data_IF_196546705537
#
_entry.id   IF_196546705537
#
_cell.length_a   1.000
_cell.length_b   1.000
_cell.length_c   1.000
_cell.angle_alpha   90.00
_cell.angle_beta   90.00
_cell.angle_gamma   90.00
#
_symmetry.space_group_name_H-M   'P 1'
#
loop_
_entity.id
_entity.type
_entity.pdbx_description
1 polymer ?
#
# COMPACT_ATOMS: atom_id res chain seq x y z
N UNK A 1 -30.51 72.64 -4.08
CA UNK A 1 -29.55 71.75 -4.35
C UNK A 1 -29.96 71.15 -5.81
N UNK A 2 -29.17 71.45 -6.98
CA UNK A 2 -28.80 70.95 -8.30
C UNK A 2 -29.18 69.18 -8.21
N UNK A 3 -29.92 68.58 -8.54
CA UNK A 3 -30.19 66.77 -8.43
C UNK A 3 -28.85 66.34 -9.52
N UNK A 4 -28.17 67.00 -10.49
CA UNK A 4 -26.88 66.64 -10.73
C UNK A 4 -25.81 66.15 -9.76
N UNK A 5 -26.10 67.08 -9.17
CA UNK A 5 -24.45 67.40 -8.38
C UNK A 5 -24.67 66.18 -6.70
N UNK A 6 -26.02 65.94 -6.55
CA UNK A 6 -26.25 64.68 -5.46
C UNK A 6 -26.19 63.24 -6.52
N UNK A 7 -26.62 63.33 -8.22
CA UNK A 7 -26.29 62.08 -8.84
C UNK A 7 -24.51 61.70 -8.73
N UNK A 8 -24.04 62.32 -9.11
CA UNK A 8 -22.39 63.03 -9.37
C UNK A 8 -21.97 61.96 -8.09
N UNK A 9 -22.92 62.64 -6.36
CA UNK A 9 -21.63 62.44 -5.40
C UNK A 9 -21.89 60.63 -5.01
N UNK A 10 -23.53 60.03 -5.34
CA UNK A 10 -23.76 58.36 -5.25
C UNK A 10 -22.78 57.86 -6.00
N UNK A 11 -22.76 58.45 -7.57
CA UNK A 11 -22.05 57.19 -8.32
C UNK A 11 -20.69 57.37 -8.05
N UNK A 12 -20.12 58.66 -7.32
CA UNK A 12 -18.78 58.74 -6.44
C UNK A 12 -18.30 57.78 -5.27
N UNK A 13 -19.47 57.67 -4.56
CA UNK A 13 -19.70 56.79 -3.93
C UNK A 13 -19.82 55.19 -3.70
N UNK A 14 -20.37 54.92 -4.94
CA UNK A 14 -20.74 53.59 -5.78
C UNK A 14 -19.18 53.04 -6.27
N UNK A 15 -18.74 53.99 -6.48
CA UNK A 15 -16.96 53.22 -7.43
C UNK A 15 -15.81 53.31 -6.01
N UNK A 16 -16.21 54.23 -5.31
CA UNK A 16 -15.37 53.82 -3.92
C UNK A 16 -15.35 53.03 -3.01
N UNK A 17 -16.78 52.52 -2.88
CA UNK A 17 -17.38 51.12 -2.33
C UNK A 17 -16.45 50.35 -3.27
N UNK A 18 -16.83 50.22 -4.44
CA UNK A 18 -16.51 48.89 -4.97
C UNK A 18 -14.97 48.63 -5.35
N UNK A 19 -14.42 49.51 -5.20
CA UNK A 19 -12.66 49.62 -5.43
C UNK A 19 -12.41 49.21 -3.98
N UNK A 20 -12.94 49.46 -2.97
CA UNK A 20 -12.50 48.95 -1.58
C UNK A 20 -12.76 47.56 -1.28
N UNK A 21 -14.08 47.17 -1.90
CA UNK A 21 -14.07 45.50 -2.18
C UNK A 21 -13.34 44.61 -2.54
N UNK A 22 -12.48 45.50 -3.61
CA UNK A 22 -11.83 44.80 -4.44
C UNK A 22 -10.64 44.45 -3.79
N UNK A 23 -10.10 45.49 -3.24
CA UNK A 23 -8.54 45.30 -2.70
C UNK A 23 -8.94 44.46 -1.51
N UNK A 24 -9.85 44.60 -0.60
CA UNK A 24 -10.01 43.32 0.22
C UNK A 24 -9.87 42.03 -0.07
N UNK A 25 -10.95 41.91 -1.50
CA UNK A 25 -10.90 40.49 -2.13
C UNK A 25 -9.50 40.33 -2.75
N UNK A 26 -9.04 41.11 -3.24
CA UNK A 26 -7.35 40.52 -3.41
C UNK A 26 -6.21 40.23 -2.43
N UNK A 27 -6.38 40.78 -1.07
CA UNK A 27 -5.73 41.05 -0.08
C UNK A 27 -6.46 39.28 0.63
N UNK A 28 -7.19 39.21 0.49
CA UNK A 28 -8.14 37.85 1.21
C UNK A 28 -7.93 36.79 0.28
N UNK A 29 -7.92 36.68 -1.11
CA UNK A 29 -7.49 35.77 -2.09
C UNK A 29 -5.99 35.52 -1.87
N UNK A 30 -4.96 36.57 -1.81
CA UNK A 30 -3.68 36.12 -1.46
C UNK A 30 -3.36 35.83 -0.07
N UNK A 31 -3.83 36.03 0.90
CA UNK A 31 -3.84 35.21 2.65
C UNK A 31 -4.36 33.99 2.43
N UNK A 32 -5.78 33.55 1.86
CA UNK A 32 -5.77 32.33 1.34
C UNK A 32 -5.14 31.89 0.63
N UNK A 33 -4.39 31.49 -0.95
CA UNK A 33 -3.27 31.11 -1.19
C UNK A 33 -2.49 30.83 -0.67
N UNK A 34 -1.36 31.46 0.18
CA UNK A 34 -0.65 31.05 1.27
C UNK A 34 -0.85 30.12 2.17
N UNK A 35 -1.88 30.04 3.03
CA UNK A 35 -2.81 28.96 3.87
C UNK A 35 -2.88 27.77 3.19
N UNK A 36 -3.59 27.98 1.98
CA UNK A 36 -3.59 26.69 1.18
C UNK A 36 -2.26 26.17 0.54
N UNK A 37 -1.08 26.93 0.69
CA UNK A 37 0.65 26.22 0.38
C UNK A 37 0.75 25.55 1.59
N UNK A 38 0.59 26.59 2.63
CA UNK A 38 1.26 25.91 3.94
C UNK A 38 0.15 24.78 4.59
N UNK A 39 -1.17 24.77 4.38
CA UNK A 39 -1.41 23.33 4.37
C UNK A 39 -1.09 22.25 3.40
N UNK A 40 -0.66 22.48 2.50
CA UNK A 40 -0.19 21.59 1.61
C UNK A 40 0.97 20.72 2.36
N UNK A 41 2.26 22.02 2.59
CA UNK A 41 3.36 21.70 3.08
C UNK A 41 2.74 20.73 4.63
N UNK A 42 2.51 21.19 5.31
CA UNK A 42 1.79 20.40 6.37
C UNK A 42 1.25 18.84 5.90
N UNK A 43 0.33 19.08 5.20
CA UNK A 43 -0.65 17.33 4.65
C UNK A 43 0.64 17.01 3.82
N UNK A 44 2.10 16.81 3.46
CA UNK A 44 2.96 16.51 2.98
C UNK A 44 3.49 15.74 4.60
N UNK A 45 3.93 16.50 5.42
CA UNK A 45 4.82 16.17 6.45
C UNK A 45 3.76 15.25 7.63
N UNK A 46 2.59 15.53 7.57
CA UNK A 46 1.67 14.71 8.41
C UNK A 46 1.90 12.98 7.83
N UNK A 47 1.86 12.64 6.44
CA UNK A 47 1.41 11.48 5.64
C UNK A 47 2.97 11.25 5.35
N UNK A 48 3.85 11.62 5.60
CA UNK A 48 5.05 11.25 5.87
C UNK A 48 5.37 10.54 7.51
N UNK A 49 5.20 11.08 7.97
CA UNK A 49 5.59 11.01 9.29
C UNK A 49 4.31 9.71 9.84
N UNK A 50 2.97 9.74 9.03
CA UNK A 50 2.69 8.51 9.20
C UNK A 50 3.36 7.29 8.89
N UNK A 51 3.75 7.84 7.29
CA UNK A 51 4.87 6.21 6.39
C UNK A 51 5.84 5.84 7.33
N UNK A 52 6.48 6.64 8.35
CA UNK A 52 7.46 6.17 9.08
C UNK A 52 7.01 5.62 9.78
N UNK A 53 6.02 5.95 10.52
CA UNK A 53 5.32 5.37 11.71
C UNK A 53 4.76 3.47 11.55
N UNK A 54 4.62 3.57 10.04
CA UNK A 54 4.19 1.89 10.02
C UNK A 54 5.95 1.34 9.42
N UNK A 55 6.82 1.64 10.04
CA UNK A 55 7.95 1.30 9.60
C UNK A 55 8.08 -0.30 10.48
N UNK A 56 7.51 -0.71 11.58
CA UNK A 56 7.24 -1.71 12.41
C UNK A 56 6.32 -2.63 11.47
N UNK A 57 5.92 -2.66 10.77
CA UNK A 57 4.82 -3.49 9.94
C UNK A 57 6.06 -3.92 8.94
N UNK A 58 7.14 -3.24 7.95
CA UNK A 58 7.67 -3.55 6.53
C UNK A 58 9.00 -3.42 6.99
N UNK A 59 10.03 -3.72 6.65
CA UNK A 59 11.46 -3.59 6.82
C UNK A 59 11.63 -2.21 5.11
N UNK A 60 11.80 -1.18 6.48
CA UNK A 60 12.69 -0.22 5.55
C UNK A 60 14.04 0.16 5.08
N UNK A 61 14.75 0.42 4.20
CA UNK A 61 16.05 0.45 3.39
C UNK A 61 16.59 1.92 4.21
N UNK A 62 17.84 2.16 4.30
CA UNK A 62 18.55 3.38 4.57
C UNK A 62 18.08 4.47 3.45
N UNK A 63 18.08 3.80 2.57
CA UNK A 63 17.92 4.73 1.28
C UNK A 63 16.43 5.61 1.61
N UNK A 64 15.20 4.73 1.88
CA UNK A 64 13.73 4.66 1.80
C UNK A 64 13.67 5.96 2.95
N UNK A 65 14.15 5.49 4.50
CA UNK A 65 14.31 6.23 5.52
C UNK A 65 14.86 7.39 5.15
N UNK A 66 16.03 7.69 4.62
CA UNK A 66 16.73 8.85 4.45
C UNK A 66 15.91 9.83 3.20
N UNK A 67 15.12 9.18 2.27
CA UNK A 67 14.30 9.73 1.32
C UNK A 67 13.26 10.13 2.13
N UNK A 68 12.51 9.80 2.86
CA UNK A 68 10.85 10.18 3.72
C UNK A 68 11.86 11.31 4.71
N UNK A 69 12.76 10.58 5.05
CA UNK A 69 13.54 12.04 5.97
C UNK A 69 13.34 13.29 5.33
N UNK A 70 14.48 13.20 4.22
CA UNK A 70 14.76 14.05 3.74
C UNK A 70 13.44 15.30 3.07
N UNK A 71 11.81 14.36 2.52
CA UNK A 71 11.15 15.03 2.22
C UNK A 71 10.41 15.75 3.30
N UNK A 72 10.57 15.63 4.34
CA UNK A 72 10.03 16.23 5.76
C UNK A 72 10.56 17.37 5.58
N UNK A 73 11.96 17.44 6.05
CA UNK A 73 13.23 18.38 5.68
C UNK A 73 12.48 19.51 4.91
N UNK A 74 12.80 19.21 3.60
CA UNK A 74 12.12 20.11 2.68
C UNK A 74 10.64 20.32 2.32
N UNK A 75 9.36 19.96 3.02
CA UNK A 75 8.84 20.64 3.46
C UNK A 75 8.52 21.64 4.64
N UNK A 76 9.44 21.29 5.72
CA UNK A 76 9.97 22.56 6.76
C UNK A 76 10.69 23.36 5.74
N UNK A 77 11.71 23.54 5.10
CA UNK A 77 11.95 24.07 4.66
C UNK A 77 11.05 25.29 3.95
N UNK A 78 10.66 25.00 3.10
CA UNK A 78 9.25 24.93 1.88
C UNK A 78 8.76 26.15 2.78
N UNK A 79 8.07 25.39 4.27
CA UNK A 79 7.39 26.41 5.02
C UNK A 79 8.01 27.49 6.15
N UNK A 80 9.17 27.51 6.04
CA UNK A 80 10.54 28.43 5.94
C UNK A 80 10.29 29.80 5.48
N UNK A 81 10.58 29.37 4.44
CA UNK A 81 10.08 30.59 3.27
C UNK A 81 8.85 31.10 3.48
N UNK A 82 7.81 30.28 3.19
CA UNK A 82 6.67 31.46 3.39
C UNK A 82 6.34 32.07 4.62
N UNK A 83 6.27 31.72 5.55
CA UNK A 83 6.35 32.13 7.32
C UNK A 83 7.35 32.26 7.46
N UNK A 84 8.00 33.26 7.60
CA UNK A 84 9.00 34.14 8.06
C UNK A 84 8.95 33.84 9.51
N UNK A 85 8.09 33.86 10.34
CA UNK A 85 7.51 34.62 11.54
C UNK A 85 8.12 33.58 12.86
N UNK A 86 7.88 32.74 12.22
CA UNK A 86 8.07 31.46 13.34
C UNK A 86 9.32 30.46 13.68
N UNK A 87 10.51 31.55 14.94
CA UNK A 87 11.19 30.60 15.48
C UNK A 87 11.36 29.26 15.81
N UNK A 88 10.25 28.81 16.02
CA UNK A 88 10.59 26.94 16.21
C UNK A 88 10.36 26.24 15.31
N UNK A 89 10.09 26.74 14.43
CA UNK A 89 10.42 25.66 12.52
C UNK A 89 11.87 25.58 12.02
N UNK A 90 12.53 26.56 12.94
CA UNK A 90 14.04 26.42 12.36
C UNK A 90 14.89 25.41 13.26
N UNK A 91 14.11 25.27 15.11
CA UNK A 91 14.37 24.79 15.77
C UNK A 91 13.86 23.04 15.18
N UNK A 92 12.52 22.75 14.51
CA UNK A 92 12.63 21.59 14.11
C UNK A 92 13.34 21.02 12.88
N UNK A 93 13.56 22.66 12.03
CA UNK A 93 14.54 22.01 11.03
C UNK A 93 15.77 21.29 11.38
N UNK A 94 16.39 22.04 12.25
CA UNK A 94 17.55 21.39 12.76
C UNK A 94 17.87 20.13 13.79
N UNK A 95 17.21 20.00 14.10
CA UNK A 95 16.34 18.40 14.68
C UNK A 95 16.38 17.37 13.48
N UNK A 96 15.67 17.71 12.54
CA UNK A 96 15.13 16.74 11.76
C UNK A 96 16.42 16.49 10.65
N UNK A 97 17.36 17.39 10.08
CA UNK A 97 18.34 17.72 9.94
C UNK A 97 19.68 16.86 10.43
N UNK A 98 19.88 17.15 11.79
CA UNK A 98 20.67 16.15 12.53
C UNK A 98 20.28 14.67 12.47
N UNK A 99 18.86 14.34 13.29
CA UNK A 99 18.38 12.31 12.57
C UNK A 99 18.91 12.39 11.56
N UNK A 100 18.68 13.24 10.41
CA UNK A 100 18.88 12.64 9.09
C UNK A 100 20.63 12.39 8.92
N UNK A 101 21.59 13.19 9.86
CA UNK A 101 22.88 12.86 9.62
C UNK A 101 23.31 11.64 10.58
N UNK A 102 22.75 11.74 11.54
CA UNK A 102 22.64 10.42 12.19
C UNK A 102 22.26 8.88 12.14
N UNK A 103 20.79 9.22 11.24
CA UNK A 103 20.66 7.92 10.34
C UNK A 103 21.88 7.22 8.91
N UNK A 104 22.43 8.51 8.38
CA UNK A 104 23.26 8.75 7.58
C UNK A 104 24.30 7.59 7.89
N UNK A 105 25.18 8.00 9.45
CA UNK A 105 26.03 7.57 9.50
C UNK A 105 25.82 6.23 10.77
N UNK A 106 25.02 5.81 11.30
CA UNK A 106 24.53 5.11 12.00
C UNK A 106 23.80 3.76 11.69
N UNK A 107 23.20 3.92 11.07
CA UNK A 107 22.34 2.90 10.33
C UNK A 107 22.70 1.63 10.08
N UNK A 108 22.29 0.70 11.59
CA UNK A 108 22.47 -0.69 11.50
C UNK A 108 21.43 -1.24 10.47
N UNK A 109 21.70 -1.71 9.67
CA UNK A 109 20.99 -2.91 8.59
C UNK A 109 20.61 -4.35 9.33
N UNK A 110 21.37 -4.37 10.63
CA UNK A 110 20.82 -6.04 11.68
C UNK A 110 19.58 -5.40 12.65
N UNK A 111 19.19 -4.28 12.16
CA UNK A 111 17.61 -3.37 13.38
C UNK A 111 17.28 -3.78 12.32
N UNK A 112 16.83 -4.08 11.09
CA UNK A 112 15.88 -3.88 10.39
C UNK A 112 14.61 -4.50 10.53
N UNK A 113 13.61 -5.29 11.00
CA UNK A 113 12.86 -5.40 11.31
C UNK A 113 12.63 -6.39 10.50
N UNK A 114 12.71 -7.65 10.21
CA UNK A 114 12.63 -8.52 9.15
C UNK A 114 11.09 -8.69 8.66
N UNK A 115 10.91 -8.99 7.15
CA UNK A 115 9.59 -8.91 6.53
C UNK A 115 9.10 -10.04 7.17
N UNK A 116 7.85 -9.36 8.35
CA UNK A 116 6.86 -10.01 8.57
C UNK A 116 5.62 -10.95 7.48
N UNK A 117 4.96 -12.12 7.87
CA UNK A 117 4.11 -12.65 6.66
C UNK A 117 2.82 -12.11 7.45
N UNK A 118 1.86 -11.67 6.19
CA UNK A 118 0.85 -11.24 7.36
C UNK A 118 0.11 -12.38 7.33
N UNK A 119 -0.87 -12.27 9.00
CA UNK A 119 -1.59 -13.28 9.59
C UNK A 119 -3.23 -13.03 9.13
N UNK A 120 -3.61 -12.02 8.20
CA UNK A 120 -5.00 -11.86 8.61
C UNK A 120 -4.66 -11.17 7.20
N UNK A 121 -6.41 -11.47 5.94
CA UNK A 121 -6.26 -10.97 4.73
C UNK A 121 -6.52 -9.33 4.95
N UNK A 122 -7.01 -8.93 6.14
CA UNK A 122 -6.92 -7.35 6.49
C UNK A 122 -5.81 -6.20 6.23
N UNK A 123 -4.76 -7.66 6.90
CA UNK A 123 -3.37 -6.96 7.28
C UNK A 123 -2.68 -7.14 5.81
N UNK A 124 -2.82 -7.79 5.01
CA UNK A 124 -2.21 -7.76 4.26
C UNK A 124 -2.68 -6.88 3.00
N UNK A 125 -3.83 -6.29 2.69
CA UNK A 125 -4.08 -5.35 2.24
C UNK A 125 -3.71 -4.44 2.79
N UNK A 126 -3.61 -3.58 4.23
CA UNK A 126 -2.59 -3.03 4.67
C UNK A 126 -1.50 -2.32 4.22
N UNK A 127 -0.77 -3.85 4.37
CA UNK A 127 0.85 -3.47 4.03
C UNK A 127 0.84 -3.69 2.30
N UNK A 128 -0.24 -4.02 1.55
CA UNK A 128 -0.04 -3.54 0.16
C UNK A 128 -0.22 -2.14 -0.26
N UNK A 129 -1.36 -1.50 0.63
CA UNK A 129 -1.29 0.11 -0.05
C UNK A 129 -0.66 1.09 0.91
N UNK A 130 0.54 0.15 1.88
CA UNK A 130 1.35 0.87 2.75
C UNK A 130 2.26 0.63 1.42
N UNK A 131 2.84 -0.17 0.55
CA UNK A 131 3.34 -0.28 -0.27
C UNK A 131 3.01 0.30 -1.38
N UNK A 132 2.20 0.55 -2.08
CA UNK A 132 2.10 1.42 -2.56
C UNK A 132 1.82 3.03 -2.92
N UNK A 133 1.69 3.16 -1.27
CA UNK A 133 1.89 4.46 -1.14
C UNK A 133 3.79 5.20 -1.42
N UNK A 134 4.12 3.82 -0.50
CA UNK A 134 5.74 4.24 -0.39
C UNK A 134 6.29 4.42 -2.12
N UNK A 135 6.01 3.91 -2.47
CA UNK A 135 6.02 3.49 -4.37
C UNK A 135 5.58 4.78 -4.77
N UNK A 136 4.36 5.38 -4.82
CA UNK A 136 4.11 6.73 -4.93
C UNK A 136 5.01 8.16 -4.86
N UNK A 137 5.37 7.89 -3.35
CA UNK A 137 6.13 8.74 -3.00
C UNK A 137 7.49 8.87 -3.59
N UNK A 138 8.72 7.59 -3.64
CA UNK A 138 9.67 7.38 -4.86
C UNK A 138 9.62 8.16 -5.55
N UNK A 139 8.69 7.53 -6.53
CA UNK A 139 7.96 8.15 -7.74
C UNK A 139 8.26 9.92 -7.92
N UNK A 140 7.47 9.96 -6.94
CA UNK A 140 7.02 11.68 -6.92
C UNK A 140 8.54 12.54 -6.19
N UNK A 141 9.33 11.88 -5.20
CA UNK A 141 10.59 12.71 -4.77
C UNK A 141 11.43 12.13 -6.19
N UNK A 142 11.90 11.29 -6.85
CA UNK A 142 12.65 11.00 -7.93
C UNK A 142 12.47 12.00 -8.95
N UNK A 143 11.12 12.26 -9.72
CA UNK A 143 10.96 13.56 -10.29
C UNK A 143 10.93 14.66 -10.14
N UNK A 144 10.99 14.94 -8.85
CA UNK A 144 11.61 15.78 -8.45
C UNK A 144 13.26 16.03 -8.49
N UNK A 145 14.11 15.07 -8.95
CA UNK A 145 15.60 15.19 -8.50
C UNK A 145 15.97 14.76 -7.08
N UNK A 146 15.35 14.52 -6.24
CA UNK A 146 16.11 14.16 -5.21
C UNK A 146 16.56 12.90 -4.43
N UNK A 147 16.26 12.31 -5.47
CA UNK A 147 16.73 10.72 -5.68
C UNK A 147 17.72 10.34 -6.42
N UNK A 148 18.45 10.29 -6.36
CA UNK A 148 19.47 9.67 -7.53
C UNK A 148 19.04 8.33 -8.42
N UNK A 149 18.80 8.62 -9.98
CA UNK A 149 18.47 7.11 -10.48
C UNK A 149 19.01 5.36 -10.02
N UNK A 150 19.43 5.36 -9.64
CA UNK A 150 20.24 4.36 -8.80
C UNK A 150 19.62 3.96 -7.77
N UNK A 151 19.25 4.87 -6.91
CA UNK A 151 18.92 4.35 -5.73
C UNK A 151 17.60 4.24 -5.67
N UNK A 152 17.06 5.17 -6.94
CA UNK A 152 15.93 4.82 -7.20
C UNK A 152 15.76 3.34 -7.64
N UNK A 153 15.98 2.96 -8.80
CA UNK A 153 15.93 1.69 -9.68
C UNK A 153 15.69 0.45 -8.12
N UNK A 154 16.85 0.53 -7.40
CA UNK A 154 17.02 -0.41 -6.17
C UNK A 154 15.99 -0.29 -4.96
N UNK A 155 15.67 0.74 -4.72
CA UNK A 155 14.80 0.70 -3.82
C UNK A 155 13.61 0.45 -4.63
N UNK A 156 13.16 0.44 -6.09
CA UNK A 156 11.60 0.60 -6.46
C UNK A 156 11.43 -1.52 -6.72
N UNK A 157 12.27 -1.61 -6.97
CA UNK A 157 13.10 -3.35 -7.18
C UNK A 157 12.33 -4.27 -5.81
N UNK A 158 13.11 -3.34 -5.15
CA UNK A 158 12.75 -4.23 -3.36
C UNK A 158 11.41 -3.44 -3.20
N UNK A 159 10.62 -2.73 -2.86
CA UNK A 159 9.15 -2.93 -2.50
C UNK A 159 8.60 -3.46 -3.87
N UNK A 160 9.02 -3.27 -4.72
CA UNK A 160 8.21 -4.71 -6.07
C UNK A 160 8.03 -6.11 -5.47
N UNK A 161 9.51 -6.37 -5.26
CA UNK A 161 9.34 -7.80 -4.46
C UNK A 161 8.68 -8.16 -3.42
N UNK A 162 8.89 -6.99 -2.71
CA UNK A 162 7.86 -6.82 -1.60
C UNK A 162 6.45 -7.00 -1.89
N UNK A 163 6.05 -6.35 -2.42
CA UNK A 163 4.46 -6.35 -2.83
C UNK A 163 4.17 -7.93 -3.59
N UNK A 164 5.48 -8.70 -4.14
CA UNK A 164 4.82 -9.83 -4.64
C UNK A 164 5.40 -10.85 -4.06
N UNK A 165 5.84 -10.32 -2.23
CA UNK A 165 5.87 -11.56 -1.49
C UNK A 165 4.71 -11.31 -0.49
N UNK A 166 4.08 -10.39 -0.34
CA UNK A 166 2.65 -10.05 0.41
C UNK A 166 1.91 -10.59 -0.28
N UNK A 167 1.73 -10.59 -1.95
CA UNK A 167 0.78 -11.11 -2.42
C UNK A 167 0.37 -12.63 -2.43
N UNK A 168 2.00 -13.47 -2.73
CA UNK A 168 2.07 -14.72 -2.70
C UNK A 168 1.73 -15.49 -1.51
N UNK A 169 2.38 -15.12 -0.34
CA UNK A 169 1.56 -15.35 1.08
C UNK A 169 0.44 -15.14 1.34
N UNK A 170 -0.60 -14.54 0.95
CA UNK A 170 -1.89 -14.00 0.98
C UNK A 170 -2.23 -15.02 0.50
N UNK A 171 -2.08 -15.45 -0.86
CA UNK A 171 -2.95 -16.45 -1.97
C UNK A 171 -2.61 -17.92 -1.37
N UNK A 172 -1.34 -18.23 -0.92
CA UNK A 172 -0.94 -19.02 0.10
C UNK A 172 -1.68 -19.47 1.45
N UNK A 173 -2.13 -18.49 2.11
CA UNK A 173 -3.29 -18.45 3.15
C UNK A 173 -4.37 -18.45 2.71
N UNK A 174 -4.96 -17.66 2.07
CA UNK A 174 -6.40 -17.89 1.28
C UNK A 174 -6.54 -19.49 0.67
N UNK A 175 -5.45 -19.74 0.11
CA UNK A 175 -5.74 -21.39 -0.26
C UNK A 175 -5.50 -22.30 0.40
N UNK A 176 -5.04 -22.61 1.97
CA UNK A 176 -5.32 -23.11 2.69
C UNK A 176 -6.43 -22.63 3.60
N UNK A 177 -6.72 -21.85 4.13
CA UNK A 177 -8.19 -21.26 4.60
C UNK A 177 -9.34 -22.26 3.44
N UNK A 178 -9.43 -21.94 2.51
CA UNK A 178 -10.16 -22.53 1.83
C UNK A 178 -10.42 -24.12 1.79
N UNK A 179 -8.82 -24.47 1.58
CA UNK A 179 -8.51 -26.20 1.87
C UNK A 179 -9.06 -26.24 2.73
N UNK A 180 -9.02 -25.54 4.31
CA UNK A 180 -9.64 -26.09 5.47
C UNK A 180 -11.33 -26.02 5.74
N UNK A 181 -12.10 -25.46 4.57
CA UNK A 181 -13.02 -25.38 4.43
C UNK A 181 -14.08 -26.50 2.93
N UNK A 182 -12.96 -27.42 2.95
CA UNK A 182 -12.97 -28.32 1.98
C UNK A 182 -13.69 -27.70 0.55
N UNK A 183 -13.22 -26.72 0.08
CA UNK A 183 -13.58 -25.95 -1.20
C UNK A 183 -12.31 -26.13 -1.89
N UNK A 184 -11.80 -27.10 -2.33
CA UNK A 184 -10.62 -27.58 -3.34
C UNK A 184 -10.61 -26.98 -4.94
N UNK A 185 -12.01 -26.84 -5.34
CA UNK A 185 -12.41 -25.89 -6.48
C UNK A 185 -11.59 -24.35 -6.11
N UNK A 186 -12.13 -23.21 -5.39
CA UNK A 186 -11.26 -22.55 -5.00
C UNK A 186 -9.84 -22.50 -4.59
N UNK A 187 -9.70 -23.24 -3.60
CA UNK A 187 -8.41 -23.39 -3.96
C UNK A 187 -7.44 -23.47 -4.99
N UNK A 188 -7.80 -24.25 -5.52
CA UNK A 188 -7.08 -24.95 -6.79
C UNK A 188 -6.87 -23.15 -7.71
N UNK A 189 -8.12 -22.96 -8.06
CA UNK A 189 -8.14 -21.23 -8.79
C UNK A 189 -7.26 -20.24 -8.03
N UNK A 190 -7.33 -19.63 -6.80
CA UNK A 190 -6.04 -19.34 -6.44
C UNK A 190 -4.66 -19.98 -6.19
N UNK A 191 -4.55 -20.81 -6.50
CA UNK A 191 -3.14 -20.96 -6.50
C UNK A 191 -2.70 -21.24 -8.14
N UNK A 192 -3.37 -21.30 -9.19
CA UNK A 192 -2.95 -21.43 -10.33
C UNK A 192 -2.93 -19.86 -10.25
N UNK A 193 -3.73 -18.89 -10.35
CA UNK A 193 -3.19 -17.34 -10.42
C UNK A 193 -2.03 -16.75 -9.89
N UNK A 194 -1.75 -17.77 -8.23
CA UNK A 194 -0.22 -17.10 -8.06
C UNK A 194 0.37 -18.05 -8.85
N UNK A 195 0.54 -18.77 -9.79
CA UNK A 195 1.69 -19.32 -10.49
C UNK A 195 1.64 -18.17 -11.63
N UNK A 196 0.02 -18.45 -12.36
CA UNK A 196 0.37 -17.02 -13.06
C UNK A 196 0.78 -16.06 -13.38
N UNK A 197 0.71 -15.30 -11.86
CA UNK A 197 1.25 -14.13 -11.46
C UNK A 197 3.18 -14.21 -11.38
N UNK A 198 3.59 -15.29 -10.94
CA UNK A 198 5.18 -15.72 -11.10
C UNK A 198 5.68 -16.16 -12.30
N UNK A 199 5.12 -16.49 -13.22
CA UNK A 199 5.39 -17.23 -14.57
C UNK A 199 6.12 -15.86 -15.16
N UNK A 200 5.76 -14.66 -14.89
CA UNK A 200 6.45 -13.59 -15.70
C UNK A 200 7.65 -13.01 -15.04
N UNK A 201 8.04 -13.47 -14.04
CA UNK A 201 9.26 -13.08 -13.48
C UNK A 201 10.35 -14.34 -13.03
N UNK A 202 11.36 -14.70 -12.96
CA UNK A 202 12.57 -15.14 -13.39
C UNK A 202 13.05 -14.99 -11.99
N UNK A 203 13.16 -14.28 -10.88
CA UNK A 203 13.79 -13.95 -9.38
C UNK A 203 13.69 -15.89 -8.87
N UNK A 204 15.11 -15.59 -8.43
CA UNK A 204 15.28 -17.13 -7.34
C UNK A 204 14.01 -17.11 -5.90
N UNK A 205 13.17 -16.17 -6.01
CA UNK A 205 12.61 -15.85 -4.64
C UNK A 205 11.35 -16.55 -5.33
N UNK A 206 10.75 -15.92 -6.85
CA UNK A 206 10.15 -16.47 -7.94
C UNK A 206 9.67 -17.88 -7.97
N UNK A 207 10.93 -18.06 -8.47
CA UNK A 207 11.07 -20.53 -8.40
C UNK A 207 10.84 -21.03 -7.47
N UNK A 208 11.41 -20.43 -6.49
CA UNK A 208 10.97 -21.27 -5.25
C UNK A 208 9.43 -21.23 -4.70
N UNK A 209 9.10 -19.82 -4.75
CA UNK A 209 7.40 -20.07 -4.56
C UNK A 209 6.49 -20.29 -5.60
N UNK A 210 6.96 -20.73 -6.58
CA UNK A 210 6.14 -21.40 -7.62
C UNK A 210 6.20 -23.09 -7.56
N UNK A 211 7.08 -23.14 -7.16
CA UNK A 211 7.59 -24.69 -7.03
C UNK A 211 6.65 -25.32 -5.39
N UNK A 212 6.49 -24.50 -4.32
CA UNK A 212 6.12 -24.78 -3.52
C UNK A 212 4.33 -24.59 -3.74
N UNK A 213 3.72 -23.53 -4.47
CA UNK A 213 2.81 -23.39 -5.66
C UNK A 213 2.08 -24.62 -6.05
N UNK A 214 3.28 -25.39 -6.83
CA UNK A 214 2.74 -26.58 -8.44
C UNK A 214 2.74 -27.38 -6.52
N UNK A 215 3.44 -28.07 -6.06
CA UNK A 215 3.44 -28.82 -5.31
C UNK A 215 2.07 -28.78 -4.33
N UNK A 216 1.36 -27.84 -4.06
CA UNK A 216 0.16 -27.74 -3.07
C UNK A 216 -0.85 -27.88 -4.19
N UNK A 217 -0.85 -27.18 -4.94
CA UNK A 217 -2.01 -27.80 -6.30
C UNK A 217 -2.01 -29.25 -6.71
N UNK A 218 -0.76 -29.88 -6.47
CA UNK A 218 -0.52 -31.48 -6.87
C UNK A 218 -1.31 -32.22 -5.79
N UNK A 219 -1.09 -31.72 -4.43
CA UNK A 219 -1.39 -32.37 -3.32
C UNK A 219 -3.33 -32.14 -3.08
N UNK A 220 -3.83 -30.85 -3.69
CA UNK A 220 -5.50 -31.15 -3.89
C UNK A 220 -5.59 -31.89 -5.18
N UNK A 221 -5.17 -32.09 -5.90
CA UNK A 221 -5.18 -33.09 -7.42
C UNK A 221 -5.12 -34.40 -6.71
N UNK A 222 -4.49 -35.04 -5.83
CA UNK A 222 -4.27 -36.49 -5.92
C UNK A 222 -5.24 -36.50 -4.56
N UNK A 223 -5.13 -35.66 -3.48
CA UNK A 223 -6.48 -35.79 -2.54
C UNK A 223 -7.84 -36.12 -3.49
N UNK A 224 -8.31 -34.96 -4.40
CA UNK A 224 -9.45 -35.06 -4.91
C UNK A 224 -9.61 -36.61 -6.04
N UNK A 225 -8.58 -37.08 -6.54
CA UNK A 225 -8.43 -38.35 -7.02
C UNK A 225 -8.73 -39.52 -6.53
N UNK A 226 -7.99 -39.16 -4.85
CA UNK A 226 -8.22 -40.62 -4.01
C UNK A 226 -9.83 -40.61 -3.60
N UNK A 227 -10.06 -39.35 -3.44
CA UNK A 227 -11.15 -38.98 -3.12
C UNK A 227 -12.88 -40.03 -4.05
N UNK A 228 -12.47 -39.07 -5.17
CA UNK A 228 -13.23 -39.81 -5.89
C UNK A 228 -13.28 -41.34 -6.68
N UNK A 229 -12.55 -41.84 -6.22
CA UNK A 229 -11.55 -43.32 -6.40
C UNK A 229 -12.51 -44.12 -5.11
N UNK A 230 -12.16 -43.69 -4.07
CA UNK A 230 -12.91 -44.10 -2.64
C UNK A 230 -14.37 -44.13 -2.69
N UNK A 231 -14.90 -43.31 -2.92
CA UNK A 231 -16.43 -42.84 -3.66
C UNK A 231 -16.92 -43.75 -4.91
N UNK A 232 -16.17 -43.66 -5.88
CA UNK A 232 -16.90 -45.05 -6.56
C UNK A 232 -16.19 -46.35 -6.35
N UNK A 233 -15.53 -46.87 -6.05
CA UNK A 233 -15.46 -48.05 -4.96
C UNK A 233 -16.27 -48.49 -4.13
N UNK A 234 -16.61 -47.25 -3.58
CA UNK A 234 -18.27 -47.39 -2.29
C UNK A 234 -19.46 -47.86 -2.76
N UNK A 235 -19.77 -46.89 -4.33
CA UNK A 235 -20.39 -46.90 -4.53
C UNK A 235 -20.76 -48.58 -5.48
N UNK A 236 -19.98 -49.05 -6.01
CA UNK A 236 -19.63 -50.20 -6.70
C UNK A 236 -20.27 -51.43 -5.85
N UNK A 237 -19.22 -51.22 -4.24
CA UNK A 237 -19.16 -52.12 -3.30
C UNK A 237 -20.67 -52.14 -2.80
N UNK A 238 -21.56 -51.15 -3.03
CA UNK A 238 -22.92 -51.16 -3.11
C UNK A 238 -23.81 -51.64 -3.63
N UNK A 239 -23.65 -51.49 -4.96
CA UNK A 239 -24.76 -52.22 -5.96
C UNK A 239 -23.84 -53.93 -6.07
N UNK A 240 -22.53 -54.31 -5.68
CA UNK A 240 -22.54 -55.86 -5.18
C UNK A 240 -23.05 -56.24 -3.93
N UNK A 241 -23.18 -55.74 -3.12
CA UNK A 241 -24.20 -55.83 -1.50
C UNK A 241 -25.89 -56.17 -1.94
N UNK A 242 -25.81 -55.29 -2.91
CA UNK A 242 -27.48 -54.84 -3.21
C UNK A 242 -27.90 -56.18 -4.03
N UNK A 243 -26.84 -56.72 -4.87
CA UNK A 243 -26.62 -57.67 -5.89
C UNK A 243 -26.96 -59.24 -5.21
N UNK A 244 -26.49 -59.36 -4.24
CA UNK A 244 -26.37 -60.43 -3.66
C UNK A 244 -27.21 -60.50 -2.68
N UNK A 245 -28.03 -59.41 -1.94
CA UNK A 245 -29.17 -60.08 -1.51
C UNK A 245 -30.67 -60.05 -2.43
N UNK A 246 -30.59 -59.65 -3.92
CA UNK A 246 -31.42 -60.40 -4.49
C UNK A 246 -31.54 -61.58 -4.88
N UNK A 247 -29.90 -62.17 -5.22
CA UNK A 247 -29.83 -63.89 -5.09
C UNK A 247 -29.98 -64.69 -3.75
N UNK A 248 -29.80 -63.86 -2.61
CA UNK A 248 -30.12 -64.84 -1.32
C UNK A 248 -31.20 -66.67 -1.96
N UNK A 249 -31.33 -67.31 -1.77
CA UNK A 249 -32.07 -68.18 -2.08
C UNK A 249 -33.28 -68.14 -0.51
N UNK A 250 -34.45 -67.61 -1.34
CA UNK A 250 -35.84 -67.07 -1.18
C UNK A 250 -36.03 -68.38 0.41
N UNK A 251 -36.13 -67.80 1.69
CA UNK A 251 -36.56 -67.99 3.23
C UNK A 251 -37.97 -69.26 2.69
N UNK A 252 -38.02 -70.58 2.72
CA UNK A 252 -39.59 -71.62 2.49
C UNK A 252 -39.88 -70.51 4.06
N UNK A 253 -41.07 -70.45 3.78
CA UNK A 253 -41.87 -70.44 4.98
C UNK A 253 -42.17 -71.60 6.02
#
# INVERSE_FOLDING_TARGET
>A
MSIPLVIGLISLLLILIIGYSVIIQYRQRLESAKQQELAKQVAIIDATEELISNASHLPYSKELLVCLNKRILYALESIAEIDTKDRTLKQRIQHVSEQLTYLETHFDQTTVVPFQVPNSDRQAIGMLQLVKRLKTVLKGEHGKGRIATQAYVQENTRLDNMQLRINIENVVKRANDARLKRQFGTAKQLLKKGIDVLSSRSDSYATKAQQKLQYMLNEIDNNMSVSSEQERQQLLDKDNDELDVLFQPKRKW
#
